data_IF_632324284458
#
_entry.id   IF_632324284458
#
_cell.length_a   1.000
_cell.length_b   1.000
_cell.length_c   1.000
_cell.angle_alpha   90.00
_cell.angle_beta   90.00
_cell.angle_gamma   90.00
#
_symmetry.space_group_name_H-M   'P 1'
#
loop_
_entity.id
_entity.type
_entity.pdbx_description
1 polymer ?
#
# COMPACT_ATOMS: atom_id res chain seq x y z
N UNK A 1 3.57 -17.67 -48.50
CA UNK A 1 2.45 -17.66 -48.05
C UNK A 1 2.72 -17.22 -46.55
N UNK A 2 2.58 -16.20 -45.96
CA UNK A 2 3.09 -15.53 -44.99
C UNK A 2 1.90 -15.18 -44.48
N UNK A 3 1.41 -16.04 -43.07
CA UNK A 3 0.22 -15.46 -42.31
C UNK A 3 0.52 -14.10 -41.68
N UNK A 4 -0.68 -13.63 -41.39
CA UNK A 4 -0.52 -12.00 -40.65
C UNK A 4 -0.40 -12.03 -39.51
N UNK A 5 0.27 -11.66 -38.81
CA UNK A 5 0.49 -11.81 -37.16
C UNK A 5 -0.94 -11.11 -36.98
N UNK A 6 -1.76 -11.54 -36.38
CA UNK A 6 -3.14 -11.14 -35.65
C UNK A 6 -2.80 -10.47 -34.63
N UNK A 7 -3.23 -9.00 -34.62
CA UNK A 7 -2.88 -7.98 -33.67
C UNK A 7 -4.31 -8.13 -32.34
N UNK A 8 -3.16 -9.03 -31.47
CA UNK A 8 -4.01 -9.42 -30.37
C UNK A 8 -4.06 -8.52 -29.47
N UNK A 9 -5.24 -7.07 -29.33
CA UNK A 9 -5.75 -6.90 -28.18
C UNK A 9 -5.60 -5.00 -28.16
N UNK A 10 -6.66 -4.46 -28.67
CA UNK A 10 -6.74 -2.81 -27.90
C UNK A 10 -7.08 -3.45 -26.56
N UNK A 11 -5.80 -3.34 -25.44
CA UNK A 11 -6.08 -3.31 -24.44
C UNK A 11 -6.70 -1.81 -23.55
N UNK A 12 -7.68 -1.53 -23.91
CA UNK A 12 -8.71 -0.46 -23.47
C UNK A 12 -9.52 -1.02 -22.21
N UNK A 13 -9.10 -0.60 -20.80
CA UNK A 13 -10.01 0.03 -19.47
C UNK A 13 -9.35 -1.00 -18.36
N UNK A 14 -8.37 -0.36 -17.97
CA UNK A 14 -7.58 -0.68 -16.12
C UNK A 14 -7.12 0.22 -15.97
N UNK A 15 -6.39 1.20 -17.08
CA UNK A 15 -5.35 2.09 -16.67
C UNK A 15 -5.83 3.25 -16.11
N UNK A 16 -7.54 3.59 -16.13
CA UNK A 16 -8.37 4.69 -15.80
C UNK A 16 -7.98 4.07 -14.03
N UNK A 17 -8.60 3.15 -13.51
CA UNK A 17 -9.02 2.38 -12.12
C UNK A 17 -7.76 2.97 -11.61
N UNK A 18 -6.52 2.19 -12.14
CA UNK A 18 -5.54 1.57 -11.47
C UNK A 18 -5.06 3.83 -11.09
N UNK A 19 -4.93 4.50 -12.16
CA UNK A 19 -4.31 5.92 -11.81
C UNK A 19 -5.83 6.80 -10.62
N UNK A 20 -7.13 6.68 -10.69
CA UNK A 20 -8.06 7.31 -9.75
C UNK A 20 -7.09 6.14 -8.54
N UNK A 21 -7.18 5.17 -7.77
CA UNK A 21 -6.90 4.38 -7.38
C UNK A 21 -5.64 4.97 -6.47
N UNK A 22 -4.64 5.09 -7.52
CA UNK A 22 -3.53 5.67 -6.89
C UNK A 22 -3.40 7.38 -6.22
N UNK A 23 -4.46 8.39 -7.39
CA UNK A 23 -4.51 9.98 -7.09
C UNK A 23 -5.25 10.03 -5.83
N UNK A 24 -6.34 8.95 -5.63
CA UNK A 24 -7.07 9.02 -4.33
C UNK A 24 -6.61 8.28 -2.94
N UNK A 25 -5.60 7.26 -3.01
CA UNK A 25 -4.33 6.71 -1.87
C UNK A 25 -3.78 8.56 -1.69
N UNK A 26 -3.00 8.52 -2.64
CA UNK A 26 -1.86 9.82 -1.93
C UNK A 26 -3.22 10.89 -1.38
N UNK A 27 -4.16 11.20 -1.87
CA UNK A 27 -5.10 12.23 -1.47
C UNK A 27 -5.42 12.24 0.10
N UNK A 28 -5.98 10.67 -0.32
CA UNK A 28 -6.36 10.50 1.48
C UNK A 28 -4.73 10.48 2.37
N UNK A 29 -3.89 9.44 2.06
CA UNK A 29 -2.69 9.99 3.14
C UNK A 29 -2.09 11.18 3.35
N UNK A 30 -2.59 12.46 2.26
CA UNK A 30 -2.12 13.77 2.24
C UNK A 30 -2.77 14.49 3.21
N UNK A 31 -4.11 14.44 3.65
CA UNK A 31 -4.98 14.25 4.46
C UNK A 31 -4.46 14.15 5.89
N UNK A 32 -4.81 12.77 5.57
CA UNK A 32 -4.23 11.80 7.20
C UNK A 32 -2.89 12.62 8.26
N UNK A 33 -2.07 13.12 7.09
CA UNK A 33 -0.89 14.05 7.64
C UNK A 33 -1.42 14.89 8.09
N UNK A 34 -1.71 15.98 6.99
CA UNK A 34 -2.18 16.99 7.55
C UNK A 34 -3.01 17.81 8.78
N UNK A 35 -4.36 16.36 8.41
CA UNK A 35 -5.08 16.83 9.59
C UNK A 35 -5.67 15.64 10.87
N UNK A 36 -5.19 14.35 10.05
CA UNK A 36 -5.42 13.22 10.96
C UNK A 36 -4.22 13.47 12.06
N UNK A 37 -3.43 13.85 12.16
CA UNK A 37 -1.88 13.74 12.69
C UNK A 37 -1.05 12.42 12.75
N UNK A 38 -1.40 11.86 11.14
CA UNK A 38 -0.57 10.38 10.88
C UNK A 38 -1.49 9.29 10.84
N UNK A 39 -2.17 9.51 11.85
CA UNK A 39 -2.98 8.10 11.64
C UNK A 39 -3.81 7.44 10.85
N UNK A 40 -3.89 6.40 10.56
CA UNK A 40 -4.61 5.48 9.75
C UNK A 40 -6.10 5.63 9.70
N UNK A 41 -6.90 5.85 8.72
CA UNK A 41 -8.10 5.59 8.62
C UNK A 41 -8.68 4.38 7.59
N UNK A 42 -9.94 4.07 7.30
CA UNK A 42 -10.55 3.44 6.77
C UNK A 42 -10.27 3.33 4.80
N UNK A 43 -9.34 4.39 4.90
CA UNK A 43 -9.10 4.87 3.67
C UNK A 43 -7.43 4.35 2.64
N UNK A 44 -6.90 3.91 4.21
CA UNK A 44 -5.32 3.02 4.16
C UNK A 44 -5.74 1.84 5.00
N UNK A 45 -6.37 1.49 5.65
CA UNK A 45 -6.92 0.13 6.30
C UNK A 45 -8.17 -0.58 5.65
N UNK A 46 -7.69 -1.28 4.24
CA UNK A 46 -8.97 -1.94 3.98
C UNK A 46 -9.05 -3.33 5.07
N UNK A 47 -10.04 -3.58 4.29
CA UNK A 47 -10.68 -4.98 4.93
C UNK A 47 -10.36 -6.24 3.59
N UNK A 48 -9.90 -6.68 4.31
CA UNK A 48 -9.36 -8.23 3.81
C UNK A 48 -9.93 -9.16 3.81
N UNK A 49 -10.60 -10.05 2.33
CA UNK A 49 -11.34 -10.85 2.60
C UNK A 49 -10.26 -11.97 1.42
N UNK A 50 -10.51 -13.43 1.85
CA UNK A 50 -9.91 -14.40 0.69
C UNK A 50 -11.28 -14.64 0.16
N UNK A 51 -10.88 -14.87 -1.16
CA UNK A 51 -11.56 -15.43 -2.03
C UNK A 51 -12.60 -16.30 -1.77
N UNK A 52 -13.99 -16.18 -2.12
CA UNK A 52 -15.55 -16.87 -2.04
C UNK A 52 -15.85 -16.93 -0.46
N UNK A 53 -14.84 -15.83 0.59
CA UNK A 53 -15.63 -15.76 1.67
C UNK A 53 -16.06 -14.47 2.10
N UNK A 54 -17.14 -14.53 2.91
CA UNK A 54 -18.15 -13.08 3.01
C UNK A 54 -17.83 -12.08 4.22
N UNK A 55 -16.98 -13.14 5.00
CA UNK A 55 -16.68 -12.36 6.13
C UNK A 55 -15.45 -11.92 5.92
N UNK A 56 -14.67 -10.94 5.95
CA UNK A 56 -13.53 -10.34 6.26
C UNK A 56 -12.73 -10.92 7.70
N UNK A 57 -11.25 -11.28 7.44
CA UNK A 57 -10.26 -11.99 7.85
C UNK A 57 -10.27 -10.76 8.83
N UNK A 58 -9.91 -9.92 8.71
CA UNK A 58 -9.45 -8.61 9.47
C UNK A 58 -9.41 -7.22 8.80
N UNK A 59 -8.59 -6.04 9.27
CA UNK A 59 -8.31 -5.15 8.73
C UNK A 59 -7.00 -4.96 9.00
N UNK A 60 -5.67 -4.59 8.21
CA UNK A 60 -4.51 -4.05 7.67
C UNK A 60 -4.55 -2.93 7.36
N UNK A 61 -3.45 -2.51 7.72
CA UNK A 61 -2.82 -1.28 7.35
C UNK A 61 -1.86 -1.05 6.44
N UNK A 62 -2.17 -0.52 5.36
CA UNK A 62 -1.47 -0.59 3.59
C UNK A 62 -0.48 0.78 3.72
N UNK A 63 0.81 0.45 3.27
CA UNK A 63 1.57 1.87 3.10
C UNK A 63 1.75 1.50 1.66
N UNK A 64 2.13 2.82 0.86
CA UNK A 64 2.46 3.04 -0.44
C UNK A 64 4.02 3.44 -0.92
N UNK A 65 4.57 2.54 -1.76
CA UNK A 65 5.89 2.85 -1.79
C UNK A 65 6.38 3.70 -3.28
N UNK A 66 7.15 4.80 -2.70
CA UNK A 66 7.45 5.38 -4.17
C UNK A 66 8.66 4.61 -4.71
N UNK A 67 7.90 5.03 -6.13
CA UNK A 67 8.85 4.71 -7.52
C UNK A 67 9.43 5.65 -7.96
N UNK A 68 11.29 5.26 -8.42
CA UNK A 68 11.79 4.33 -8.58
C UNK A 68 11.90 3.69 -6.91
N UNK A 69 11.77 2.34 -6.79
CA UNK A 69 12.06 1.77 -5.86
C UNK A 69 13.69 2.28 -4.84
N UNK A 70 13.10 2.34 -3.36
CA UNK A 70 14.15 3.67 -2.51
C UNK A 70 14.45 4.62 -2.48
N UNK A 71 13.77 5.15 -3.31
CA UNK A 71 14.11 7.22 -4.06
C UNK A 71 14.08 7.53 -2.63
N UNK A 72 13.38 7.25 -1.64
CA UNK A 72 13.42 8.08 -0.13
C UNK A 72 13.19 7.50 0.79
N UNK A 73 13.87 6.08 1.01
CA UNK A 73 13.97 5.16 2.42
C UNK A 73 15.62 5.43 2.80
N UNK A 74 16.70 6.10 2.25
CA UNK A 74 17.92 7.04 3.51
C UNK A 74 16.96 7.65 3.99
N UNK A 75 16.35 8.90 3.48
CA UNK A 75 15.67 9.98 4.26
C UNK A 75 15.19 9.31 5.32
N UNK A 76 13.98 8.86 5.05
CA UNK A 76 13.29 8.18 6.34
C UNK A 76 13.80 7.31 7.18
N UNK A 77 14.86 6.38 6.83
CA UNK A 77 15.82 6.13 7.70
C UNK A 77 16.98 7.06 8.63
N UNK A 78 17.28 8.00 7.74
CA UNK A 78 18.01 9.09 8.73
C UNK A 78 16.96 9.95 9.46
N UNK A 79 15.59 10.22 9.24
CA UNK A 79 14.86 10.59 10.38
C UNK A 79 15.01 9.92 11.75
N UNK A 80 14.58 8.47 11.18
CA UNK A 80 14.43 7.24 12.57
C UNK A 80 15.92 7.25 13.26
N UNK A 81 17.17 7.48 12.78
CA UNK A 81 18.30 7.34 13.38
C UNK A 81 18.72 9.03 13.96
N UNK A 82 18.30 10.12 14.13
CA UNK A 82 18.67 11.02 14.37
C UNK A 82 17.99 11.04 15.92
N UNK A 83 17.20 10.61 16.19
CA UNK A 83 16.59 10.65 17.41
C UNK A 83 15.85 9.24 17.81
N UNK A 84 16.18 9.46 19.41
CA UNK A 84 15.35 8.10 20.50
C UNK A 84 13.91 8.28 20.79
N UNK A 85 13.89 9.74 20.92
CA UNK A 85 12.18 10.37 21.37
C UNK A 85 11.26 9.97 20.54
N UNK A 86 10.22 9.33 20.53
CA UNK A 86 9.04 8.80 19.92
C UNK A 86 8.09 10.17 19.24
N UNK A 87 8.55 11.24 20.01
CA UNK A 87 7.04 12.53 19.92
C UNK A 87 7.87 13.30 18.77
N UNK A 88 9.58 13.42 18.81
CA UNK A 88 9.99 14.00 17.48
C UNK A 88 10.33 13.26 16.35
N UNK A 89 10.42 12.08 16.42
CA UNK A 89 10.44 11.17 15.22
C UNK A 89 9.53 11.45 14.59
N UNK A 90 7.90 11.30 15.19
CA UNK A 90 6.61 11.23 15.04
C UNK A 90 6.77 12.95 14.13
N UNK A 91 6.94 13.83 14.63
CA UNK A 91 7.16 15.03 14.26
C UNK A 91 7.68 15.37 13.19
N UNK A 92 8.69 14.87 13.10
CA UNK A 92 9.46 15.08 12.01
C UNK A 92 9.10 14.39 10.89
N UNK A 93 8.40 12.97 10.91
CA UNK A 93 7.60 12.89 9.80
C UNK A 93 6.56 12.93 9.58
N UNK A 94 5.67 13.49 10.16
CA UNK A 94 4.40 14.45 10.02
C UNK A 94 4.86 15.52 8.81
N UNK A 95 5.91 16.27 9.18
CA UNK A 95 6.54 17.67 8.88
C UNK A 95 7.01 16.96 7.43
N UNK A 96 7.58 15.92 7.22
CA UNK A 96 8.11 15.08 6.38
C UNK A 96 6.85 14.55 5.21
N UNK A 97 5.94 13.84 5.57
CA UNK A 97 4.87 13.50 4.84
C UNK A 97 3.75 14.16 4.31
N UNK A 98 3.41 15.66 5.45
CA UNK A 98 2.69 16.49 4.56
C UNK A 98 2.69 17.11 4.05
N UNK A 99 3.96 17.70 3.41
CA UNK A 99 4.88 18.49 2.48
C UNK A 99 4.14 17.67 1.24
N UNK A 100 5.30 17.69 -0.03
CA UNK A 100 5.21 17.35 -1.15
C UNK A 100 4.82 16.12 -1.19
N UNK A 101 5.20 14.98 -0.53
CA UNK A 101 5.32 13.31 -0.26
C UNK A 101 4.16 13.02 -0.98
N UNK A 102 2.77 13.17 -0.89
CA UNK A 102 1.76 12.32 -1.54
C UNK A 102 1.67 13.38 -2.86
N UNK A 103 1.75 14.26 -3.44
CA UNK A 103 1.67 15.24 -4.18
C UNK A 103 1.76 14.86 -6.34
N UNK A 104 2.22 13.94 -5.79
CA UNK A 104 2.41 13.35 -7.66
C UNK A 104 2.16 11.52 -7.30
N UNK A 105 1.08 11.10 -7.78
CA UNK A 105 0.73 10.05 -7.45
C UNK A 105 1.60 9.19 -8.65
N UNK A 106 1.89 9.66 -10.12
CA UNK A 106 2.74 8.86 -10.95
C UNK A 106 4.09 8.22 -10.47
N UNK A 107 4.26 9.04 -9.06
CA UNK A 107 5.47 8.60 -8.43
C UNK A 107 5.17 7.61 -7.28
N UNK A 108 4.66 6.66 -7.27
CA UNK A 108 4.20 5.44 -6.49
C UNK A 108 3.76 4.43 -7.30
N UNK A 109 4.24 2.94 -6.72
CA UNK A 109 4.31 2.14 -7.18
C UNK A 109 2.39 1.74 -6.85
N UNK A 110 1.79 0.61 -7.86
CA UNK A 110 0.48 0.30 -7.28
C UNK A 110 0.63 -0.90 -6.09
N UNK A 111 1.87 -1.40 -5.98
CA UNK A 111 2.01 -2.66 -4.85
C UNK A 111 1.51 -1.87 -3.84
N UNK A 112 0.81 -2.30 -3.20
CA UNK A 112 0.63 -1.82 -1.41
C UNK A 112 1.37 -2.71 -0.88
N UNK A 113 1.83 -2.42 0.59
CA UNK A 113 2.70 -3.39 1.47
C UNK A 113 2.16 -3.04 2.86
N UNK A 114 1.87 -4.50 3.83
CA UNK A 114 1.65 -4.39 5.34
C UNK A 114 2.62 -5.02 5.99
N UNK A 115 2.97 -4.70 7.47
CA UNK A 115 3.15 -5.17 7.77
C UNK A 115 2.89 -5.96 9.20
N UNK A 116 3.77 -7.50 9.02
CA UNK A 116 2.64 -8.33 10.13
C UNK A 116 3.50 -8.95 11.47
N UNK A 117 2.94 -8.47 12.54
CA UNK A 117 4.17 -9.27 13.54
C UNK A 117 4.80 -10.78 13.49
N UNK A 118 5.91 -10.96 13.77
CA UNK A 118 6.74 -12.25 13.19
C UNK A 118 5.95 -13.20 13.96
N UNK A 119 5.82 -14.83 12.86
CA UNK A 119 4.77 -16.05 13.10
C UNK A 119 3.19 -15.44 13.25
N UNK A 120 2.92 -14.37 12.18
CA UNK A 120 1.15 -13.94 12.57
C UNK A 120 0.78 -14.52 11.80
N UNK A 121 -0.28 -15.36 12.60
CA UNK A 121 -1.33 -16.33 11.80
C UNK A 121 -1.64 -15.56 10.98
N UNK A 122 -2.70 -14.37 10.53
CA UNK A 122 -3.36 -13.89 9.46
C UNK A 122 -2.36 -13.31 8.21
N UNK A 123 -0.79 -13.42 8.41
CA UNK A 123 -0.18 -13.30 7.80
C UNK A 123 0.14 -15.24 6.73
N UNK A 124 0.24 -15.68 7.52
CA UNK A 124 0.33 -17.47 7.28
C UNK A 124 -0.90 -17.28 6.25
N UNK A 125 -2.07 -17.42 7.23
CA UNK A 125 -3.76 -17.49 6.42
C UNK A 125 -3.62 -17.05 4.93
N UNK A 126 -3.30 -15.65 4.71
CA UNK A 126 -3.46 -14.74 3.18
C UNK A 126 -2.12 -14.47 2.45
N UNK A 127 -0.84 -15.78 2.97
CA UNK A 127 0.13 -15.95 2.01
C UNK A 127 -0.24 -17.62 1.17
N UNK A 128 -1.16 -18.39 2.32
CA UNK A 128 -1.66 -20.01 1.87
C UNK A 128 -2.59 -19.35 0.70
N UNK A 129 -3.37 -18.58 0.83
CA UNK A 129 -4.63 -17.83 0.04
C UNK A 129 -3.56 -17.51 -1.29
N UNK A 130 -2.80 -17.29 -1.71
CA UNK A 130 -1.92 -16.20 -2.96
C UNK A 130 -2.86 -14.76 -3.34
N UNK A 131 -3.88 -15.03 -3.17
CA UNK A 131 -5.16 -13.83 -3.76
C UNK A 131 -6.00 -13.77 -2.44
N UNK A 132 -6.34 -12.51 -2.33
CA UNK A 132 -6.91 -12.07 -1.55
C UNK A 132 -8.01 -10.57 -2.49
N UNK A 133 -9.04 -9.91 -1.85
CA UNK A 133 -9.85 -9.02 -1.85
C UNK A 133 -9.15 -8.36 -0.47
N UNK A 134 -8.97 -6.70 -1.07
CA UNK A 134 -8.80 -5.57 -0.34
C UNK A 134 -9.59 -4.79 -0.72
N UNK A 135 -10.81 -4.52 0.62
CA UNK A 135 -11.79 -3.34 0.32
C UNK A 135 -11.66 -2.27 0.98
N UNK A 136 -11.73 -1.39 0.46
CA UNK A 136 -11.40 0.38 0.75
C UNK A 136 -12.61 1.03 0.66
N UNK A 137 -12.85 1.40 1.90
CA UNK A 137 -14.46 2.64 1.68
C UNK A 137 -14.10 3.62 2.78
N UNK A 138 -13.91 4.63 1.70
CA UNK A 138 -13.89 6.14 2.17
C UNK A 138 -14.12 6.87 1.55
N UNK A 139 -14.45 8.31 2.40
CA UNK A 139 -14.97 9.63 1.72
C UNK A 139 -15.52 9.47 0.25
N UNK A 140 -16.75 8.37 0.39
CA UNK A 140 -17.82 8.18 -0.78
C UNK A 140 -16.77 7.90 -1.95
N UNK A 141 -16.24 6.95 -1.91
CA UNK A 141 -15.39 6.02 -2.67
C UNK A 141 -15.19 4.98 -2.52
N UNK A 142 -15.90 3.44 -2.83
CA UNK A 142 -15.09 2.19 -2.68
C UNK A 142 -14.49 1.79 -3.97
N UNK A 143 -13.26 0.99 -3.30
CA UNK A 143 -12.24 0.26 -4.48
C UNK A 143 -12.32 -1.15 -3.45
N UNK A 144 -12.39 -2.17 -4.53
CA UNK A 144 -12.49 -3.61 -4.23
C UNK A 144 -11.33 -4.46 -5.24
N UNK A 145 -9.84 -4.03 -4.08
CA UNK A 145 -9.03 -4.59 -5.06
C UNK A 145 -9.03 -6.07 -5.27
N UNK A 146 -8.67 -6.50 -6.25
CA UNK A 146 -8.23 -8.05 -6.44
C UNK A 146 -7.01 -8.51 -6.22
N UNK A 147 -6.42 -8.95 -5.01
CA UNK A 147 -5.08 -8.74 -5.47
C UNK A 147 -4.27 -9.84 -5.01
N UNK A 148 -2.95 -10.27 -6.30
CA UNK A 148 -1.51 -11.19 -5.66
C UNK A 148 -0.67 -10.96 -4.80
N UNK A 149 -0.84 -11.69 -3.57
CA UNK A 149 0.02 -11.53 -2.45
C UNK A 149 1.47 -12.39 -2.51
N UNK A 150 2.46 -11.64 -2.50
CA UNK A 150 4.00 -12.19 -2.20
C UNK A 150 4.16 -11.97 -0.70
N UNK A 151 5.37 -12.82 -0.31
CA UNK A 151 6.12 -12.46 0.62
C UNK A 151 7.05 -11.46 0.64
N UNK A 152 7.65 -10.62 0.85
CA UNK A 152 9.05 -9.63 0.44
C UNK A 152 10.35 -10.16 1.26
N UNK A 153 10.96 -10.34 0.22
CA UNK A 153 12.57 -11.03 1.38
C UNK A 153 12.93 -9.45 1.71
N UNK A 154 13.92 -9.29 3.07
CA UNK A 154 14.75 -8.60 3.28
C UNK A 154 15.38 -7.16 2.77
N UNK A 155 15.85 -7.57 1.38
CA UNK A 155 16.54 -6.95 0.76
C UNK A 155 15.47 -6.29 -0.13
N UNK A 156 14.28 -6.75 -0.81
CA UNK A 156 13.61 -6.28 -0.73
C UNK A 156 13.40 -4.88 -1.12
N UNK A 157 13.45 -3.58 -2.18
CA UNK A 157 13.32 -2.56 -1.44
C UNK A 157 11.95 -2.08 -1.26
N UNK A 158 10.73 -2.34 -1.36
CA UNK A 158 9.55 -2.51 -0.62
C UNK A 158 9.23 -2.73 0.66
N UNK A 159 10.12 -3.72 1.18
CA UNK A 159 10.03 -3.88 2.41
C UNK A 159 11.16 -3.52 3.10
N UNK A 160 12.38 -2.82 2.77
CA UNK A 160 13.24 -1.88 3.57
C UNK A 160 11.94 -0.45 3.53
N UNK A 161 11.30 0.17 2.61
CA UNK A 161 10.46 1.25 2.37
C UNK A 161 9.39 1.73 3.13
N UNK A 162 9.10 0.22 3.25
CA UNK A 162 8.19 -0.24 4.52
C UNK A 162 8.33 -0.20 6.04
N UNK A 163 9.49 -0.82 5.88
CA UNK A 163 10.14 -0.94 7.39
C UNK A 163 10.30 1.04 7.90
N UNK A 164 11.12 1.24 6.65
CA UNK A 164 11.48 2.61 6.99
C UNK A 164 10.49 3.60 7.54
N UNK A 165 9.17 3.49 6.85
CA UNK A 165 7.94 4.28 7.10
C UNK A 165 7.69 3.82 8.48
N UNK A 166 7.39 2.57 8.82
CA UNK A 166 6.79 2.26 10.20
C UNK A 166 7.09 2.65 10.90
N UNK A 167 8.41 2.38 11.30
CA UNK A 167 9.23 3.27 12.14
C UNK A 167 9.50 4.25 12.65
N UNK A 168 9.01 5.19 11.60
CA UNK A 168 8.90 6.97 12.02
C UNK A 168 7.82 6.67 13.08
N UNK A 169 6.41 6.24 12.77
CA UNK A 169 5.21 6.26 13.59
C UNK A 169 5.11 4.99 14.84
N UNK A 170 5.84 4.03 14.82
CA UNK A 170 5.81 2.68 15.89
C UNK A 170 8.01 2.56 15.94
N UNK A 171 7.92 2.94 16.76
CA UNK A 171 9.44 2.85 17.27
C UNK A 171 10.04 1.84 17.95
N UNK A 172 8.61 0.76 18.39
CA UNK A 172 8.85 -0.71 18.94
C UNK A 172 8.48 -1.40 17.79
N UNK A 173 8.38 -1.30 16.89
CA UNK A 173 8.13 -2.06 15.69
C UNK A 173 8.96 -3.64 16.17
N UNK A 174 8.69 -4.75 16.07
CA UNK A 174 9.38 -5.72 16.82
C UNK A 174 10.32 -6.45 15.36
N UNK A 175 11.35 -6.80 16.01
CA UNK A 175 12.41 -7.49 14.94
C UNK A 175 11.73 -8.88 14.26
N UNK A 176 12.48 -9.11 12.99
CA UNK A 176 11.36 -9.82 12.24
C UNK A 176 10.28 -10.26 12.15
N UNK A 177 9.81 -8.71 11.96
CA UNK A 177 8.33 -8.78 11.30
C UNK A 177 8.18 -9.19 9.75
N UNK A 178 7.30 -9.94 9.29
CA UNK A 178 6.93 -10.30 7.79
C UNK A 178 6.19 -8.87 6.97
N UNK A 179 6.74 -8.22 5.89
CA UNK A 179 6.22 -7.87 4.97
C UNK A 179 5.44 -8.29 3.83
N UNK A 180 4.31 -8.31 3.52
CA UNK A 180 3.26 -8.55 2.52
C UNK A 180 3.15 -7.36 1.60
N UNK A 181 3.62 -7.77 0.25
CA UNK A 181 3.01 -7.34 -0.77
C UNK A 181 1.98 -7.60 -1.22
N UNK A 182 0.83 -6.66 -2.20
CA UNK A 182 -0.38 -6.91 -2.63
C UNK A 182 -0.35 -5.87 -4.13
N UNK A 183 -0.14 -7.00 -4.86
CA UNK A 183 -0.51 -6.61 -6.41
C UNK A 183 -1.80 -6.70 -6.79
N UNK A 184 -2.38 -5.24 -7.01
CA UNK A 184 -3.77 -5.50 -7.79
C UNK A 184 -3.66 -6.28 -9.16
N UNK A 185 -4.86 -6.92 -9.61
CA UNK A 185 -5.22 -7.32 -11.14
C UNK A 185 -6.39 -6.52 -11.18
N UNK A 186 -5.92 -5.66 -11.67
CA UNK A 186 -6.68 -3.96 -12.38
C UNK A 186 -7.86 -4.62 -13.30
N UNK A 187 -7.72 -5.67 -13.65
CA UNK A 187 -8.67 -6.06 -14.86
C UNK A 187 -9.81 -6.86 -13.77
N UNK A 188 -9.65 -7.39 -12.57
CA UNK A 188 -10.40 -8.11 -11.87
C UNK A 188 -10.56 -7.18 -10.55
N UNK A 189 -10.53 -6.09 -10.27
CA UNK A 189 -10.73 -4.85 -9.83
C UNK A 189 -11.76 -3.88 -9.97
N UNK A 190 -12.34 -3.44 -9.29
CA UNK A 190 -13.46 -2.49 -9.70
C UNK A 190 -13.55 -1.04 -8.23
N UNK A 191 -14.44 -0.25 -8.83
CA UNK A 191 -14.77 0.33 -7.72
C UNK A 191 -15.93 1.33 -7.76
N UNK A 192 -16.71 1.90 -6.75
CA UNK A 192 -17.91 2.36 -6.72
C UNK A 192 -18.07 4.26 -6.06
N UNK A 193 -18.39 4.93 -6.70
CA UNK A 193 -19.18 4.90 -8.43
C UNK A 193 -17.54 4.53 -9.03
N UNK A 194 -18.39 4.01 -10.01
CA UNK A 194 -17.49 3.63 -11.47
C UNK A 194 -16.72 4.51 -11.87
N UNK A 195 -15.14 4.24 -12.31
CA UNK A 195 -14.30 4.73 -12.69
C UNK A 195 -13.94 4.32 -14.49
N UNK A 196 -14.49 5.21 -15.43
CA UNK A 196 -14.70 4.55 -16.72
C UNK A 196 -13.26 5.15 -17.40
#
# INVERSE_FOLDING_TARGET
MTAPVAALGESGSSAPLRTAFLKWQCRVRQIAMRNGAGRPDDAVTPALHLPGHDEALGRIVTVLNRVPAHSLTPEMTHMAARTNDPAQRRAAALEYFSAAYYQNAARFSDVLTATFPPRSILAARIRKSQKVLLLFNAYAQRFTLSCRVRKLASHNPFHEATVAHNVLFNPSLPPGIEVLGFEPDWNMSTSDPEIS
#
